data_IF_908984802903
#
_entry.id   IF_908984802903
#
_cell.length_a   1.000
_cell.length_b   1.000
_cell.length_c   1.000
_cell.angle_alpha   90.00
_cell.angle_beta   90.00
_cell.angle_gamma   90.00
#
_symmetry.space_group_name_H-M   'P 1'
#
loop_
_entity.id
_entity.type
_entity.pdbx_description
1 polymer ?
#
# COMPACT_ATOMS: atom_id res chain seq x y z
N UNK A 1 -1.96 -2.10 11.22
CA UNK A 1 -2.67 -2.81 12.13
C UNK A 1 -1.53 -2.15 13.70
N UNK A 2 -0.24 -2.47 13.15
CA UNK A 2 0.55 -2.09 14.63
C UNK A 2 0.35 -1.08 15.09
N UNK A 3 0.22 -0.06 14.56
CA UNK A 3 0.24 1.18 14.88
C UNK A 3 -1.14 1.55 15.70
N UNK A 4 -2.22 0.81 15.32
CA UNK A 4 -3.32 1.47 15.55
C UNK A 4 -3.42 0.41 17.19
N UNK A 5 -3.69 -0.71 16.98
CA UNK A 5 -3.67 -1.54 18.34
C UNK A 5 -2.64 -1.93 19.26
N UNK A 6 -1.35 -1.71 18.78
CA UNK A 6 -0.47 -1.86 19.75
C UNK A 6 -0.75 -1.35 21.26
N UNK A 7 -1.43 -0.75 21.53
CA UNK A 7 -1.84 -0.43 23.24
C UNK A 7 -2.48 -1.87 23.48
N UNK A 8 -3.91 -2.24 22.85
CA UNK A 8 -4.31 -3.57 23.49
C UNK A 8 -3.84 -5.07 23.15
N UNK A 9 -2.43 -4.84 22.41
CA UNK A 9 -1.81 -5.90 22.45
C UNK A 9 -0.66 -5.71 23.69
N UNK A 10 -0.39 -4.62 23.98
CA UNK A 10 0.56 -4.22 25.10
C UNK A 10 -0.58 -5.18 26.42
N UNK A 11 -1.45 -4.24 26.53
CA UNK A 11 -2.72 -4.80 27.53
C UNK A 11 -3.21 -6.31 27.65
N UNK A 12 -2.81 -6.96 26.67
CA UNK A 12 -2.69 -8.89 26.56
C UNK A 12 -1.39 -9.15 26.76
N UNK A 13 -0.49 -8.90 27.48
CA UNK A 13 1.03 -8.96 27.79
C UNK A 13 1.45 -9.86 26.76
N UNK A 14 1.22 -9.33 25.56
CA UNK A 14 2.05 -9.52 24.41
C UNK A 14 3.24 -8.37 23.95
N UNK A 15 4.41 -8.93 23.64
CA UNK A 15 5.35 -8.27 23.09
C UNK A 15 5.19 -7.34 22.05
N UNK A 16 4.80 -5.64 21.99
CA UNK A 16 4.41 -5.32 20.81
C UNK A 16 5.36 -4.31 19.93
N UNK A 17 5.45 -4.68 18.65
CA UNK A 17 7.17 -3.71 18.19
C UNK A 17 7.09 -2.12 18.68
N UNK A 18 5.81 -1.51 19.27
CA UNK A 18 5.59 -0.34 19.67
C UNK A 18 6.63 -0.34 21.07
N UNK A 19 6.86 -1.21 21.92
CA UNK A 19 7.77 -1.00 22.63
C UNK A 19 9.20 -1.37 22.35
N UNK A 20 9.89 -1.27 21.12
CA UNK A 20 11.16 -1.54 20.91
C UNK A 20 11.12 -0.44 19.93
N UNK A 21 10.23 0.49 19.00
CA UNK A 21 10.15 1.19 17.79
C UNK A 21 9.44 2.28 18.29
N UNK A 22 9.55 3.62 18.14
CA UNK A 22 8.58 4.29 18.09
C UNK A 22 7.75 4.37 17.40
N UNK A 23 6.40 4.98 17.48
CA UNK A 23 5.47 5.47 16.00
C UNK A 23 6.17 6.22 15.00
N UNK A 24 6.78 7.04 15.52
CA UNK A 24 7.61 7.34 14.08
C UNK A 24 8.70 6.84 13.23
N UNK A 25 9.58 5.60 14.12
CA UNK A 25 9.99 4.92 13.20
C UNK A 25 9.34 3.65 12.55
N UNK A 26 8.03 3.17 12.74
CA UNK A 26 7.03 1.91 12.20
C UNK A 26 6.48 3.20 11.21
N UNK A 27 6.04 4.32 11.25
CA UNK A 27 5.36 4.59 10.27
C UNK A 27 6.66 4.88 9.03
N UNK A 28 8.11 5.64 9.23
CA UNK A 28 9.17 5.32 8.10
C UNK A 28 9.26 4.06 7.95
N UNK A 29 9.17 3.15 8.55
CA UNK A 29 9.45 1.91 7.76
C UNK A 29 7.90 1.42 6.77
N UNK A 30 6.82 1.89 7.31
CA UNK A 30 5.96 1.71 6.41
C UNK A 30 5.83 2.38 4.84
N UNK A 31 5.94 3.76 5.21
CA UNK A 31 6.60 4.68 4.62
C UNK A 31 7.32 4.09 2.98
N UNK A 32 8.08 3.56 3.58
CA UNK A 32 9.15 2.91 2.74
C UNK A 32 9.00 1.86 2.16
N UNK A 33 7.99 0.77 2.58
CA UNK A 33 7.71 -0.21 1.98
C UNK A 33 6.70 0.01 1.10
N UNK A 34 5.45 0.81 1.30
CA UNK A 34 5.04 1.99 -0.11
C UNK A 34 5.41 1.78 -0.98
N UNK A 35 6.39 2.96 -0.75
CA UNK A 35 7.21 3.18 -2.29
C UNK A 35 7.84 2.12 -2.66
N UNK A 36 8.51 0.67 -2.32
CA UNK A 36 8.92 -0.33 -2.80
C UNK A 36 7.73 -0.88 -3.59
N UNK A 37 6.28 -1.09 -2.96
CA UNK A 37 5.65 -2.12 -3.42
C UNK A 37 4.96 -0.75 -4.51
N UNK A 38 4.73 0.38 -4.68
CA UNK A 38 4.74 1.11 -5.84
C UNK A 38 6.21 0.70 -7.05
N UNK A 39 7.26 0.38 -6.43
CA UNK A 39 8.17 0.15 -7.40
C UNK A 39 8.21 -0.99 -8.57
N UNK A 40 7.81 -1.69 -7.39
CA UNK A 40 7.81 -3.48 -7.95
C UNK A 40 6.55 -3.12 -8.94
N UNK A 41 5.75 -2.66 -8.48
CA UNK A 41 4.08 -2.62 -9.53
C UNK A 41 4.38 -1.87 -11.03
N UNK A 42 5.21 -0.42 -10.88
CA UNK A 42 5.40 0.21 -11.88
C UNK A 42 6.43 -1.01 -12.65
N UNK A 43 7.59 -1.49 -12.04
CA UNK A 43 7.80 -2.52 -13.03
C UNK A 43 7.18 -3.41 -13.47
N UNK A 44 6.19 -4.20 -13.38
CA UNK A 44 5.16 -4.60 -14.85
C UNK A 44 5.19 -4.28 -15.87
N UNK A 45 5.12 -2.59 -15.98
CA UNK A 45 5.19 -2.37 -17.39
C UNK A 45 6.57 -2.56 -18.05
N UNK A 46 7.57 -2.79 -17.54
CA UNK A 46 8.95 -2.99 -17.90
C UNK A 46 9.00 -4.49 -18.79
N UNK A 47 8.13 -5.65 -17.54
CA UNK A 47 8.63 -6.56 -17.49
C UNK A 47 7.49 -7.29 -18.41
N UNK A 48 6.75 -6.52 -19.52
CA UNK A 48 5.74 -6.83 -20.24
C UNK A 48 5.05 -8.12 -19.44
N UNK A 49 4.45 -7.81 -18.33
CA UNK A 49 3.45 -8.57 -17.62
C UNK A 49 1.75 -7.54 -18.24
N UNK A 50 1.98 -6.91 -18.00
CA UNK A 50 0.42 -6.15 -19.05
C UNK A 50 0.37 -6.30 -20.48
N UNK A 51 -1.08 -7.14 -21.07
CA UNK A 51 -0.93 -7.07 -22.09
C UNK A 51 -1.48 -5.94 -23.43
N UNK A 52 -2.37 -4.98 -22.23
CA UNK A 52 -3.07 -3.63 -22.98
C UNK A 52 -2.20 -2.48 -22.71
N UNK A 53 -2.27 -1.94 -23.15
CA UNK A 53 -1.68 -0.21 -22.64
C UNK A 53 -2.63 0.15 -22.24
N UNK A 54 -3.97 0.24 -21.90
CA UNK A 54 -5.27 0.80 -21.19
C UNK A 54 -4.73 0.29 -20.05
N UNK A 55 -4.18 -1.06 -19.77
CA UNK A 55 -3.69 -1.26 -18.27
C UNK A 55 -2.47 -0.49 -17.44
N UNK A 56 -1.56 -0.71 -18.88
CA UNK A 56 -0.14 0.33 -18.21
C UNK A 56 -0.50 1.80 -17.95
N UNK A 57 -1.69 2.51 -18.26
CA UNK A 57 -2.25 3.86 -17.67
C UNK A 57 -2.62 3.35 -16.90
N UNK A 58 -3.24 2.61 -16.43
CA UNK A 58 -4.30 2.38 -14.64
C UNK A 58 -3.63 1.93 -13.99
N UNK A 59 -2.70 1.57 -14.27
CA UNK A 59 -1.65 0.80 -13.36
C UNK A 59 -0.92 1.88 -12.81
N UNK A 60 -0.53 3.03 -13.68
CA UNK A 60 0.59 4.22 -13.49
C UNK A 60 -0.48 5.32 -12.60
N UNK A 61 -1.64 5.36 -12.90
CA UNK A 61 -2.41 6.38 -12.09
C UNK A 61 -3.02 5.96 -10.52
N UNK A 62 -2.82 4.20 -10.42
CA UNK A 62 -3.25 3.69 -9.45
C UNK A 62 -1.79 3.86 -8.76
N UNK A 63 -0.70 4.05 -9.01
CA UNK A 63 0.53 4.12 -8.59
C UNK A 63 0.80 5.30 -8.22
N UNK A 64 0.51 6.72 -8.89
CA UNK A 64 0.64 7.89 -8.75
C UNK A 64 -0.50 8.23 -7.17
N UNK A 65 -1.59 7.27 -7.83
CA UNK A 65 -2.69 8.11 -6.50
C UNK A 65 -2.14 7.38 -4.92
N UNK A 66 -1.75 6.31 -4.98
CA UNK A 66 -1.00 6.08 -3.59
C UNK A 66 -0.07 6.79 -3.12
N UNK A 67 0.96 7.07 -4.05
CA UNK A 67 2.15 7.75 -3.70
C UNK A 67 2.05 9.10 -3.19
N UNK A 68 0.61 10.05 -3.96
CA UNK A 68 0.37 10.99 -3.08
C UNK A 68 -0.08 11.14 -1.66
N UNK A 69 -1.26 9.87 -1.84
CA UNK A 69 -1.59 9.69 -0.34
C UNK A 69 -0.46 9.22 0.68
N UNK A 70 0.78 8.52 0.41
CA UNK A 70 1.67 8.14 1.44
C UNK A 70 2.47 9.45 1.65
N UNK A 71 2.70 10.46 0.54
CA UNK A 71 3.18 11.33 1.15
C UNK A 71 2.42 12.44 1.95
N UNK A 72 1.14 12.41 1.66
CA UNK A 72 0.42 13.55 2.53
C UNK A 72 0.21 12.74 3.16
N UNK A 73 0.33 11.14 3.98
CA UNK A 73 0.18 10.61 5.24
C UNK A 73 1.51 11.01 6.24
N UNK A 74 2.52 11.54 5.69
CA UNK A 74 3.58 11.77 6.33
C UNK A 74 3.76 13.30 6.84
N UNK A 75 2.95 14.07 6.46
CA UNK A 75 2.29 14.99 7.57
C UNK A 75 1.37 15.12 8.22
N UNK A 76 0.97 13.71 8.61
CA UNK A 76 -0.13 13.85 9.52
C UNK A 76 0.78 13.06 11.04
N UNK A 77 2.08 13.42 10.97
CA UNK A 77 2.70 12.44 12.00
C UNK A 77 2.36 12.94 13.68
N UNK A 78 1.44 12.25 14.40
CA UNK A 78 1.06 12.81 15.59
C UNK A 78 -0.21 12.91 15.28
N UNK A 79 -1.36 12.70 14.44
CA UNK A 79 -2.58 12.38 14.44
C UNK A 79 -2.80 11.11 15.01
N UNK A 80 -4.89 11.82 15.32
CA UNK A 80 -5.39 10.59 15.16
C UNK A 80 -5.24 9.19 15.06
N UNK A 81 -5.69 8.33 15.85
CA UNK A 81 -5.67 6.69 15.20
C UNK A 81 -6.43 6.39 13.89
N UNK A 82 -7.49 7.26 14.11
CA UNK A 82 -8.41 7.09 12.50
C UNK A 82 -7.87 7.86 11.42
N UNK A 83 -6.44 8.38 11.11
CA UNK A 83 -6.12 8.65 9.85
C UNK A 83 -4.67 7.34 10.15
N UNK A 84 -4.13 7.01 10.79
CA UNK A 84 -3.52 6.06 10.58
C UNK A 84 -4.84 4.40 10.28
N UNK A 85 -5.94 4.98 10.37
CA UNK A 85 -6.44 3.45 10.26
C UNK A 85 -6.76 3.73 8.51
N UNK A 86 -7.11 5.19 8.07
CA UNK A 86 -7.29 5.61 7.11
C UNK A 86 -6.66 5.09 5.88
N UNK A 87 -5.18 5.51 6.06
CA UNK A 87 -4.27 5.52 5.23
C UNK A 87 -3.52 3.52 5.47
N UNK A 88 -3.95 2.70 6.21
CA UNK A 88 -4.20 1.59 6.58
C UNK A 88 -5.23 0.74 5.25
N UNK A 89 -6.36 1.58 4.94
CA UNK A 89 -7.40 0.87 4.24
C UNK A 89 -6.99 0.95 2.73
N UNK A 90 -6.18 2.56 2.58
CA UNK A 90 -6.00 3.00 1.38
C UNK A 90 -4.98 1.86 1.02
N UNK A 91 -3.91 1.68 1.68
CA UNK A 91 -2.72 0.65 1.03
C UNK A 91 -3.57 -0.65 0.56
N UNK A 92 -4.59 -1.20 1.04
CA UNK A 92 -4.91 -2.84 1.41
C UNK A 92 -5.51 -2.58 -0.15
N UNK A 93 -6.55 -1.35 0.01
CA UNK A 93 -7.62 -1.16 -1.64
C UNK A 93 -6.60 -0.78 -2.81
N UNK A 94 -5.13 -0.21 -2.59
CA UNK A 94 -4.55 -0.18 -3.47
C UNK A 94 -3.99 -1.77 -3.92
N UNK A 95 -3.79 -2.34 -2.86
CA UNK A 95 -3.03 -3.80 -3.75
C UNK A 95 -4.69 -4.66 -4.36
N UNK A 96 -5.50 -4.46 -3.63
CA UNK A 96 -6.58 -5.16 -4.12
C UNK A 96 -6.64 -4.91 -5.43
N UNK A 97 -7.30 -3.35 -5.95
CA UNK A 97 -7.06 -3.02 -7.52
C UNK A 97 -5.68 -2.90 -8.28
N UNK A 98 -4.62 -3.65 -7.76
CA UNK A 98 -3.78 -4.03 -8.72
C UNK A 98 -3.83 -5.39 -8.69
N UNK A 99 -4.05 -6.53 -8.28
CA UNK A 99 -4.17 -7.69 -8.32
C UNK A 99 -5.49 -7.98 -8.96
N UNK A 100 -6.42 -6.70 -8.71
CA UNK A 100 -8.20 -7.09 -9.74
C UNK A 100 -7.45 -6.57 -11.25
N UNK A 101 -7.12 -5.57 -11.73
CA UNK A 101 -6.10 -5.05 -12.80
C UNK A 101 -5.78 -6.21 -13.56
N UNK A 102 -4.28 -6.80 -12.98
CA UNK A 102 -3.83 -7.70 -13.24
C UNK A 102 -4.77 -8.80 -13.72
N UNK A 103 -5.18 -9.38 -12.82
CA UNK A 103 -6.42 -10.08 -13.03
C UNK A 103 -7.21 -10.02 -14.20
N UNK A 104 -7.74 -9.08 -14.61
CA UNK A 104 -8.86 -8.45 -15.33
C UNK A 104 -8.03 -8.75 -16.64
N UNK A 105 -6.59 -7.74 -16.80
CA UNK A 105 -5.89 -7.83 -17.86
C UNK A 105 -5.66 -9.33 -18.29
N UNK A 106 -5.32 -10.53 -17.67
CA UNK A 106 -4.98 -11.64 -18.41
C UNK A 106 -6.42 -12.40 -18.41
N UNK A 107 -7.93 -12.26 -18.08
CA UNK A 107 -8.69 -12.66 -18.26
C UNK A 107 -8.99 -11.74 -19.67
N UNK A 108 -9.30 -10.64 -20.07
CA UNK A 108 -9.40 -9.70 -21.20
C UNK A 108 -8.50 -10.87 -22.27
N UNK A 109 -7.22 -10.70 -22.52
CA UNK A 109 -6.01 -11.46 -23.34
C UNK A 109 -6.98 -12.90 -23.38
N UNK A 110 -7.26 -13.62 -22.87
CA UNK A 110 -8.03 -15.19 -23.01
C UNK A 110 -9.04 -15.13 -23.72
N UNK A 111 -9.81 -14.09 -23.83
CA UNK A 111 -11.19 -14.31 -24.37
C UNK A 111 -11.05 -13.49 -25.62
N UNK A 112 -10.12 -12.45 -26.02
CA UNK A 112 -9.67 -11.77 -27.13
C UNK A 112 -8.89 -12.55 -27.97
N UNK A 113 -8.14 -13.60 -27.79
CA UNK A 113 -6.83 -14.69 -28.35
C UNK A 113 -8.27 -15.81 -28.80
#
# INVERSE_FOLDING_TARGET
MLLVYGNDYAKGGYPTLTSVLTKHQLMNITFSWILLTIAVALSFNFFGILNFFLSGIALLVLCGWIFFESVKFRKYEGSDNKVYKGMFMRINVFVLLIITLLSLDKLLKLFLE
#
